data_IF_104068645557
#
_entry.id   IF_104068645557
#
_cell.length_a   1.000
_cell.length_b   1.000
_cell.length_c   1.000
_cell.angle_alpha   90.00
_cell.angle_beta   90.00
_cell.angle_gamma   90.00
#
_symmetry.space_group_name_H-M   'P 1'
#
loop_
_entity.id
_entity.type
_entity.pdbx_description
1 polymer ?
#
# COMPACT_ATOMS: atom_id res chain seq x y z
N UNK A 1 11.13 -21.74 -10.60
CA UNK A 1 11.20 -20.15 -9.07
C UNK A 1 10.10 -18.85 -9.88
N UNK A 2 9.29 -18.74 -9.06
CA UNK A 2 8.50 -17.82 -9.84
C UNK A 2 9.35 -16.37 -9.27
N UNK A 3 8.93 -15.41 -9.70
CA UNK A 3 9.76 -13.83 -9.91
C UNK A 3 8.31 -13.40 -8.76
N UNK A 4 8.40 -12.59 -8.02
CA UNK A 4 7.86 -11.62 -7.16
C UNK A 4 7.72 -11.10 -8.16
N UNK A 5 6.08 -10.63 -7.52
CA UNK A 5 4.94 -9.68 -7.79
C UNK A 5 5.73 -8.27 -8.04
N UNK A 6 5.78 -7.40 -8.60
CA UNK A 6 5.72 -6.08 -8.52
C UNK A 6 4.76 -5.14 -9.78
N UNK A 7 4.62 -3.93 -9.08
CA UNK A 7 3.43 -3.18 -8.99
C UNK A 7 3.89 -1.89 -9.06
N UNK A 8 3.08 -0.74 -10.30
CA UNK A 8 3.59 0.49 -9.88
C UNK A 8 2.19 1.14 -9.44
N UNK A 9 2.29 2.40 -8.88
CA UNK A 9 1.43 2.80 -8.02
C UNK A 9 0.16 3.36 -8.76
N UNK A 10 0.36 3.58 -10.17
CA UNK A 10 -0.61 4.00 -11.29
C UNK A 10 -1.71 2.49 -11.62
N UNK A 11 -0.98 1.47 -11.58
CA UNK A 11 -1.71 0.29 -12.00
C UNK A 11 -2.37 -0.02 -10.48
N UNK A 12 -1.84 0.18 -9.47
CA UNK A 12 -2.40 -0.12 -8.22
C UNK A 12 -3.99 0.68 -7.76
N UNK A 13 -3.66 2.16 -8.45
CA UNK A 13 -4.58 2.97 -8.22
C UNK A 13 -5.90 2.53 -9.18
N UNK A 14 -5.61 2.03 -9.97
CA UNK A 14 -6.77 1.26 -11.37
C UNK A 14 -7.26 -0.07 -10.29
N UNK A 15 -6.66 -0.84 -9.66
CA UNK A 15 -6.84 -2.15 -9.37
C UNK A 15 -7.83 -1.77 -8.13
N UNK A 16 -7.43 -0.94 -7.06
CA UNK A 16 -7.88 -0.98 -5.58
C UNK A 16 -9.16 0.10 -5.96
N UNK A 17 -9.46 1.06 -7.19
CA UNK A 17 -10.14 1.73 -7.04
C UNK A 17 -10.21 2.97 -6.25
N UNK A 18 -8.62 3.41 -6.17
CA UNK A 18 -7.94 4.64 -5.05
C UNK A 18 -7.92 5.75 -5.73
N UNK A 19 -7.42 6.78 -5.16
CA UNK A 19 -7.02 7.99 -5.75
C UNK A 19 -5.32 8.09 -5.42
N UNK A 20 -4.52 7.84 -6.36
CA UNK A 20 -2.82 8.27 -6.00
C UNK A 20 -2.81 9.86 -5.57
N UNK A 21 -1.79 10.20 -4.81
CA UNK A 21 -1.02 10.89 -4.32
C UNK A 21 0.46 10.94 -4.07
N UNK A 22 1.07 11.33 -5.03
CA UNK A 22 2.97 11.29 -5.71
C UNK A 22 2.57 10.36 -6.96
N UNK A 23 4.10 9.50 -6.86
CA UNK A 23 4.78 9.32 -8.25
C UNK A 23 4.03 7.97 -8.42
N UNK A 24 3.35 7.81 -9.90
CA UNK A 24 2.38 6.99 -10.73
C UNK A 24 3.85 5.79 -11.12
N UNK A 25 4.72 6.32 -10.97
CA UNK A 25 6.12 5.04 -11.35
C UNK A 25 6.50 4.48 -10.33
N UNK A 26 6.45 4.83 -9.71
CA UNK A 26 7.26 3.85 -8.04
C UNK A 26 6.13 2.45 -7.76
N UNK A 27 7.67 1.74 -7.64
CA UNK A 27 7.21 0.31 -7.78
C UNK A 27 7.37 -0.47 -6.49
N UNK A 28 6.33 -1.26 -5.98
CA UNK A 28 5.97 -1.79 -4.88
C UNK A 28 6.09 -3.23 -4.95
N UNK A 29 6.72 -4.10 -4.46
CA UNK A 29 6.64 -6.01 -4.54
C UNK A 29 6.52 -6.36 -3.07
N UNK A 30 6.25 -6.15 -2.59
CA UNK A 30 5.59 -6.58 -0.98
C UNK A 30 5.02 -5.83 -0.34
N UNK A 31 4.38 -6.62 0.69
CA UNK A 31 3.71 -5.47 1.59
C UNK A 31 3.95 -5.92 3.44
N UNK A 32 4.08 -4.78 3.60
CA UNK A 32 4.30 -4.82 5.14
C UNK A 32 3.73 -3.41 6.06
N UNK A 33 4.03 -3.95 7.41
CA UNK A 33 3.57 -2.54 8.26
C UNK A 33 4.23 -1.28 8.39
N UNK A 34 3.19 -0.32 8.94
CA UNK A 34 4.12 0.85 9.19
C UNK A 34 5.62 0.99 9.19
N UNK A 35 5.78 0.33 10.51
CA UNK A 35 7.11 -0.09 10.71
C UNK A 35 8.27 -0.33 10.69
N UNK A 36 7.67 -1.62 9.48
CA UNK A 36 8.37 -2.72 9.29
C UNK A 36 8.49 -2.38 7.11
N UNK A 37 7.90 -1.43 7.32
CA UNK A 37 8.28 -1.43 5.25
C UNK A 37 9.70 -0.86 5.38
N UNK A 38 9.85 -1.12 4.08
CA UNK A 38 10.93 -0.83 3.61
C UNK A 38 10.88 -0.26 1.83
N UNK A 39 11.26 0.76 1.34
CA UNK A 39 11.51 1.19 -0.03
C UNK A 39 10.91 0.56 -1.28
N UNK A 40 10.20 -0.57 -0.97
CA UNK A 40 9.66 -1.47 -2.00
C UNK A 40 8.58 -1.78 -1.45
N UNK A 41 7.77 -1.70 -0.23
CA UNK A 41 6.70 -1.67 0.48
C UNK A 41 5.63 -0.63 0.14
N UNK A 42 4.15 -1.70 0.48
CA UNK A 42 3.38 -0.63 0.01
C UNK A 42 2.54 -1.32 1.64
N UNK A 43 2.23 -0.23 2.70
CA UNK A 43 1.23 -0.49 3.74
C UNK A 43 0.22 0.35 3.56
N UNK A 44 -0.95 0.42 5.36
CA UNK A 44 -2.11 1.13 4.97
C UNK A 44 -1.78 1.15 6.37
N UNK A 45 -2.78 2.64 6.78
CA UNK A 45 -3.25 2.82 7.97
C UNK A 45 -4.33 3.01 8.30
N UNK A 46 -5.71 2.84 8.98
CA UNK A 46 -6.86 2.62 9.28
C UNK A 46 -7.34 3.79 10.30
N UNK A 47 -6.28 3.62 11.21
CA UNK A 47 -6.37 5.12 12.34
C UNK A 47 -5.69 6.30 12.84
N UNK A 48 -6.52 7.34 13.01
CA UNK A 48 -5.51 8.56 12.99
C UNK A 48 -4.65 8.68 13.35
N UNK A 49 -4.77 7.85 14.76
CA UNK A 49 -3.14 7.69 15.66
C UNK A 49 -2.14 6.80 15.42
N UNK A 50 -1.98 6.57 14.17
CA UNK A 50 -0.89 5.84 13.29
C UNK A 50 -0.43 6.74 12.36
N UNK A 51 -1.03 8.41 12.47
CA UNK A 51 -0.79 9.11 11.23
C UNK A 51 0.79 9.75 11.60
N UNK A 52 1.30 9.81 13.06
CA UNK A 52 2.24 10.47 13.59
C UNK A 52 3.54 9.37 12.72
N UNK A 53 3.07 8.09 12.80
CA UNK A 53 4.45 7.14 12.73
C UNK A 53 5.14 7.44 10.84
N UNK A 54 3.62 8.20 9.58
CA UNK A 54 4.19 8.31 8.37
C UNK A 54 5.04 8.87 8.25
N UNK A 55 5.87 9.94 9.07
CA UNK A 55 7.10 10.44 8.71
C UNK A 55 8.20 9.97 8.98
N UNK A 56 8.46 8.41 10.40
CA UNK A 56 9.44 7.97 9.70
C UNK A 56 8.95 6.39 8.90
N UNK A 57 7.71 6.37 8.69
CA UNK A 57 7.90 5.15 7.93
C UNK A 57 8.43 4.90 6.16
N UNK A 58 9.46 4.37 6.02
CA UNK A 58 10.03 4.21 4.60
C UNK A 58 9.34 3.41 3.40
N UNK A 59 7.96 3.33 3.93
CA UNK A 59 7.23 2.68 3.04
C UNK A 59 7.01 3.32 1.52
N UNK A 60 6.94 2.78 0.28
CA UNK A 60 7.17 3.18 -1.15
C UNK A 60 5.72 4.00 -0.92
N UNK A 61 4.47 3.39 -0.46
CA UNK A 61 3.24 3.52 -0.85
C UNK A 61 2.75 3.52 0.28
N UNK A 62 1.66 3.75 0.97
CA UNK A 62 0.74 4.06 2.35
C UNK A 62 -0.79 4.18 1.79
N UNK A 63 -1.45 2.76 2.00
CA UNK A 63 -3.14 2.55 1.60
C UNK A 63 -3.47 3.67 2.86
N UNK A 64 -4.46 4.71 2.61
CA UNK A 64 -5.04 5.51 3.69
C UNK A 64 -6.51 6.07 3.47
N UNK A 65 -7.52 6.39 4.28
CA UNK A 65 -9.02 6.65 3.87
C UNK A 65 -9.17 8.15 3.84
N UNK A 66 -9.91 8.37 2.40
CA UNK A 66 -10.25 9.33 1.64
C UNK A 66 -10.13 10.61 2.88
N UNK A 67 -10.94 10.37 4.21
CA UNK A 67 -10.86 11.01 5.40
C UNK A 67 -9.30 11.93 6.24
N UNK A 68 -8.61 11.45 5.45
CA UNK A 68 -6.98 11.49 6.16
C UNK A 68 -6.71 12.53 5.23
N UNK A 69 -6.26 14.03 6.34
CA UNK A 69 -6.01 15.02 5.71
C UNK A 69 -4.18 14.66 5.67
N UNK A 70 -3.39 14.18 4.51
CA UNK A 70 -2.31 14.12 4.16
C UNK A 70 -1.28 15.56 4.11
N UNK A 71 -0.59 15.88 4.78
CA UNK A 71 0.19 17.14 4.47
C UNK A 71 1.95 16.96 4.17
N UNK A 72 2.31 15.50 4.50
CA UNK A 72 3.63 15.22 4.43
C UNK A 72 3.76 14.45 3.07
N UNK A 73 5.17 14.70 2.54
CA UNK A 73 5.65 14.36 1.22
C UNK A 73 5.65 12.76 0.93
N UNK A 74 4.99 12.16 0.26
CA UNK A 74 4.95 10.74 0.13
C UNK A 74 4.05 10.01 -0.73
N UNK A 75 3.71 9.09 -0.88
CA UNK A 75 3.12 8.69 -2.28
C UNK A 75 1.63 7.68 -1.59
N UNK A 76 0.65 8.02 -1.68
CA UNK A 76 -0.64 7.79 -0.79
C UNK A 76 -1.35 6.84 -2.00
N UNK A 77 -2.40 6.29 -1.45
CA UNK A 77 -3.56 5.69 -2.19
C UNK A 77 -4.62 5.87 -1.49
N UNK A 78 -5.72 7.04 -1.56
CA UNK A 78 -6.58 6.88 -0.76
C UNK A 78 -7.92 6.61 -1.35
N UNK A 79 -8.90 5.41 -0.46
CA UNK A 79 -9.72 5.14 -0.75
C UNK A 79 -10.59 5.22 0.25
N UNK A 80 -12.10 4.34 -0.52
CA UNK A 80 -13.00 4.55 1.05
C UNK A 80 -12.87 3.59 2.14
N UNK A 81 -12.05 2.71 2.05
CA UNK A 81 -12.00 1.42 2.95
C UNK A 81 -10.61 0.66 2.78
N UNK A 82 -9.93 1.34 3.26
CA UNK A 82 -8.43 0.75 3.23
C UNK A 82 -8.27 -0.51 3.63
N UNK A 83 -9.16 -1.56 4.35
CA UNK A 83 -9.12 -2.72 4.69
C UNK A 83 -9.10 -3.61 3.32
N UNK A 84 -10.31 -2.86 2.84
CA UNK A 84 -10.68 -4.13 1.51
C UNK A 84 -9.70 -3.81 0.80
N UNK A 85 -9.08 -2.44 0.49
CA UNK A 85 -7.74 -1.91 -0.52
C UNK A 85 -6.86 -3.18 0.00
N UNK A 86 -6.42 -2.63 1.12
CA UNK A 86 -5.25 -3.94 1.55
C UNK A 86 -5.43 -5.56 1.71
N UNK A 87 -6.56 -6.00 1.64
CA UNK A 87 -6.79 -6.89 1.26
C UNK A 87 -6.66 -7.26 -0.32
N UNK A 88 -6.75 -6.80 -1.01
CA UNK A 88 -6.96 -6.40 -2.43
C UNK A 88 -4.98 -6.75 -3.04
N UNK A 89 -4.69 -5.97 -2.24
CA UNK A 89 -2.68 -6.13 -2.67
C UNK A 89 -2.55 -7.15 -1.60
N UNK A 90 -2.88 -7.79 -0.39
CA UNK A 90 -2.18 -8.49 -0.08
C UNK A 90 -2.71 -9.95 -1.28
N UNK A 91 -3.81 -10.42 -1.46
CA UNK A 91 -3.99 -11.25 -2.85
C UNK A 91 -3.28 -10.64 -3.98
N UNK A 92 -2.75 -9.60 -4.14
CA UNK A 92 -1.79 -9.58 -5.39
C UNK A 92 -0.45 -10.21 -5.12
N UNK A 93 -0.42 -9.79 -4.02
CA UNK A 93 1.18 -10.70 -3.94
C UNK A 93 1.08 -11.92 -3.17
N UNK A 94 0.40 -12.68 -3.22
CA UNK A 94 0.06 -14.24 -3.10
C UNK A 94 0.80 -15.18 -4.43
N UNK A 95 1.62 -16.00 -4.00
CA UNK A 95 2.20 -16.54 -5.21
C UNK A 95 1.26 -17.44 -5.20
N UNK A 96 0.78 -17.95 -6.85
CA UNK A 96 -0.20 -18.93 -7.05
C UNK A 96 -0.02 -20.50 -6.79
N UNK A 97 1.46 -20.39 -5.92
CA UNK A 97 1.95 -21.70 -5.47
C UNK A 97 1.21 -21.50 -4.12
N UNK A 98 0.92 -20.51 -3.37
CA UNK A 98 0.30 -20.57 -2.00
C UNK A 98 -0.93 -20.78 -2.14
N UNK A 99 -0.88 -21.92 -1.35
CA UNK A 99 -2.75 -22.07 -0.81
C UNK A 99 -3.01 -21.63 0.73
N UNK A 100 -3.65 -20.72 0.79
CA UNK A 100 -3.90 -20.04 2.51
C UNK A 100 -4.97 -20.65 2.51
N UNK A 101 -5.06 -21.45 3.90
CA UNK A 101 -6.01 -21.94 3.79
C UNK A 101 -7.43 -20.53 4.93
N UNK A 102 -7.97 -20.29 4.37
CA UNK A 102 -8.97 -19.19 5.10
C UNK A 102 -10.05 -19.94 5.44
#
# INVERSE_FOLDING_TARGET
>A
MSKPKSFNLADLEKILDATLVGDPDRVVDNIATISNSNETSISFITNNKYKQYLSDSKAAAVIISNEFDITLDGNYLKCDDPYLAYAKVTHLFKSDDYDFPY
#
